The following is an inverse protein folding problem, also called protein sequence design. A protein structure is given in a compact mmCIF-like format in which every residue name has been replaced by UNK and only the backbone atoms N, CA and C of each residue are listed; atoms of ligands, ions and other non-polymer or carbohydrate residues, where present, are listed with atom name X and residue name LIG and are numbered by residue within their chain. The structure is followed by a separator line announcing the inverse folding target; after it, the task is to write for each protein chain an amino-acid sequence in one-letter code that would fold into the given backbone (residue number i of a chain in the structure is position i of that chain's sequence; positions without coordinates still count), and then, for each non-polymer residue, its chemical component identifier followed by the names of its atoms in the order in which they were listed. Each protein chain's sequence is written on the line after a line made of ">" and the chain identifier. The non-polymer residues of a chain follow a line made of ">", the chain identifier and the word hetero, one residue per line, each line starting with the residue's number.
data_IF_380439790314
#
_entry.id   IF_380439790314
#
_cell.length_a   1.000
_cell.length_b   1.000
_cell.length_c   1.000
_cell.angle_alpha   90.00
_cell.angle_beta   90.00
_cell.angle_gamma   90.00
#
_symmetry.space_group_name_H-M   'P 1'
#
loop_
_entity.id
_entity.type
_entity.pdbx_description
1 polymer ?
#
# COMPACT_ATOMS: atom_id res chain seq x y z
N UNK A 1 2.15 -17.97 32.75
CA UNK A 1 2.54 -16.52 33.39
C UNK A 1 2.78 -15.93 31.68
N UNK A 2 1.76 -15.13 31.01
CA UNK A 2 2.21 -14.73 30.01
C UNK A 2 3.32 -13.38 29.74
N UNK A 3 4.14 -13.39 28.51
CA UNK A 3 5.16 -13.01 28.38
C UNK A 3 4.48 -12.21 27.45
N UNK A 4 4.45 -10.74 27.99
CA UNK A 4 3.82 -10.06 26.36
C UNK A 4 4.98 -9.08 26.56
N UNK A 5 5.69 -9.99 25.26
CA UNK A 5 6.53 -8.73 24.89
C UNK A 5 6.02 -8.07 24.10
N UNK A 6 6.58 -6.49 24.36
CA UNK A 6 6.47 -5.74 23.98
C UNK A 6 6.92 -5.48 22.34
N UNK A 7 6.42 -4.54 21.79
CA UNK A 7 6.82 -4.42 20.08
C UNK A 7 8.58 -4.14 19.98
N UNK A 8 8.37 -3.09 20.88
CA UNK A 8 9.88 -2.67 21.54
C UNK A 8 10.80 -3.72 21.92
N UNK A 9 10.72 -4.77 22.71
CA UNK A 9 11.44 -6.20 22.85
C UNK A 9 11.72 -7.13 21.89
N UNK A 10 11.19 -6.86 20.47
CA UNK A 10 11.22 -7.38 19.39
C UNK A 10 12.03 -7.13 18.38
N UNK A 11 11.63 -5.44 18.42
CA UNK A 11 12.36 -4.77 17.80
C UNK A 11 13.87 -4.84 18.22
N UNK A 12 14.52 -4.94 19.39
CA UNK A 12 15.73 -5.29 20.12
C UNK A 12 15.98 -6.66 19.56
N UNK A 13 15.25 -7.13 19.91
CA UNK A 13 15.83 -8.59 19.25
C UNK A 13 16.11 -8.99 17.73
N UNK A 14 15.54 -8.67 17.25
CA UNK A 14 15.47 -8.26 15.31
C UNK A 14 17.15 -7.66 15.27
N UNK A 15 17.30 -6.59 15.87
CA UNK A 15 18.12 -5.61 15.76
C UNK A 15 19.44 -6.17 16.14
N UNK A 16 19.31 -6.78 17.10
CA UNK A 16 20.65 -7.83 17.70
C UNK A 16 20.89 -9.19 16.55
N UNK A 17 20.26 -9.34 16.08
CA UNK A 17 20.14 -10.37 14.93
C UNK A 17 20.73 -10.02 13.33
N UNK A 18 20.23 -8.70 12.89
CA UNK A 18 20.64 -8.07 11.60
C UNK A 18 22.06 -7.84 11.82
N UNK A 19 22.44 -7.66 12.56
CA UNK A 19 24.10 -7.02 13.20
C UNK A 19 24.75 -8.53 12.81
N UNK A 20 24.53 -9.42 12.68
CA UNK A 20 25.01 -10.87 12.75
C UNK A 20 25.30 -12.32 11.48
N UNK A 21 24.39 -12.29 11.20
CA UNK A 21 23.88 -13.44 10.11
C UNK A 21 22.80 -13.21 8.98
N UNK A 22 22.72 -12.13 8.47
CA UNK A 22 21.74 -11.80 7.75
C UNK A 22 20.73 -12.44 7.61
N UNK A 23 19.26 -11.53 6.78
CA UNK A 23 18.31 -11.75 6.54
C UNK A 23 17.63 -12.86 6.51
N UNK A 24 17.83 -13.87 6.12
CA UNK A 24 17.39 -15.53 6.17
C UNK A 24 17.41 -16.43 7.26
N UNK A 25 18.15 -16.07 7.85
CA UNK A 25 18.90 -16.90 9.03
C UNK A 25 17.46 -16.12 10.17
N UNK A 26 16.95 -15.52 10.17
CA UNK A 26 15.67 -14.90 10.66
C UNK A 26 14.33 -15.65 10.74
N UNK A 27 14.24 -15.84 9.35
CA UNK A 27 12.83 -16.66 9.15
C UNK A 27 12.54 -17.69 10.00
N UNK A 28 13.44 -18.57 9.86
CA UNK A 28 12.77 -19.88 10.81
C UNK A 28 12.41 -19.46 12.48
N UNK A 29 13.31 -18.92 12.71
CA UNK A 29 13.26 -17.94 14.00
C UNK A 29 11.96 -17.07 14.20
N UNK A 30 12.11 -16.23 13.29
CA UNK A 30 10.17 -15.32 12.91
C UNK A 30 8.99 -16.65 13.13
N UNK A 31 8.97 -16.94 12.08
CA UNK A 31 7.97 -17.70 11.80
C UNK A 31 7.54 -19.17 12.94
N UNK A 32 8.45 -19.17 13.78
CA UNK A 32 8.83 -19.58 14.95
C UNK A 32 7.71 -19.12 16.20
N UNK A 33 8.34 -17.58 16.25
CA UNK A 33 7.92 -16.39 17.41
C UNK A 33 6.20 -16.12 16.87
N UNK A 34 5.73 -15.99 15.47
CA UNK A 34 4.55 -15.97 15.10
C UNK A 34 3.43 -17.23 15.34
N UNK A 35 4.17 -18.43 15.43
CA UNK A 35 3.55 -19.57 15.94
C UNK A 35 3.34 -19.59 17.65
N UNK A 36 3.91 -19.06 18.35
CA UNK A 36 3.56 -18.87 19.86
C UNK A 36 2.97 -17.37 20.25
N UNK A 37 2.95 -16.40 19.04
CA UNK A 37 1.89 -15.24 19.78
C UNK A 37 0.56 -15.51 19.48
N UNK A 38 -0.48 -15.65 20.32
CA UNK A 38 -1.91 -15.75 20.43
C UNK A 38 -2.65 -14.63 20.61
N UNK A 39 -1.90 -13.14 20.87
CA UNK A 39 -2.94 -11.95 20.15
C UNK A 39 -2.68 -11.58 18.63
N UNK A 40 -3.46 -11.21 18.20
CA UNK A 40 -3.85 -11.04 17.13
C UNK A 40 -3.48 -9.48 16.92
N UNK A 41 -3.21 -8.77 17.99
CA UNK A 41 -2.89 -7.50 17.58
C UNK A 41 -1.38 -7.16 17.42
N UNK A 42 -1.10 -8.01 18.35
CA UNK A 42 0.77 -8.13 18.74
C UNK A 42 0.67 -8.62 17.02
N UNK A 43 0.73 -10.01 16.81
CA UNK A 43 1.09 -10.32 15.55
C UNK A 43 0.78 -9.24 14.38
N UNK A 44 -0.30 -8.47 14.60
CA UNK A 44 -0.71 -7.51 13.26
C UNK A 44 0.62 -6.30 13.76
N UNK A 45 1.15 -6.01 14.20
CA UNK A 45 1.99 -5.18 14.63
C UNK A 45 3.52 -5.97 13.96
N UNK A 46 3.64 -7.00 14.75
CA UNK A 46 5.15 -7.40 14.35
C UNK A 46 5.33 -7.30 12.88
N UNK A 47 3.94 -8.06 12.22
CA UNK A 47 4.16 -8.78 10.80
C UNK A 47 3.98 -6.75 10.02
N UNK A 48 3.47 -6.07 10.29
CA UNK A 48 3.87 -5.23 10.14
C UNK A 48 5.14 -4.17 9.94
N UNK A 49 5.91 -4.40 10.81
CA UNK A 49 7.06 -4.00 11.38
C UNK A 49 8.07 -4.49 10.45
N UNK A 50 8.07 -5.82 10.16
CA UNK A 50 8.78 -6.78 9.11
C UNK A 50 8.62 -6.25 8.13
N UNK A 51 7.50 -6.75 7.75
CA UNK A 51 7.34 -5.75 6.03
C UNK A 51 7.74 -4.63 5.68
N UNK A 52 7.85 -3.39 6.31
CA UNK A 52 8.15 -2.44 6.23
C UNK A 52 9.92 -2.63 5.99
N UNK A 53 10.57 -3.34 7.14
CA UNK A 53 11.83 -3.86 7.01
C UNK A 53 12.25 -4.56 5.97
N UNK A 54 11.89 -5.67 5.79
CA UNK A 54 12.21 -6.32 4.45
C UNK A 54 12.19 -5.22 2.80
N UNK A 55 10.75 -4.82 2.95
CA UNK A 55 10.77 -3.71 1.60
C UNK A 55 11.82 -2.66 1.84
N UNK A 56 12.59 -2.33 2.43
CA UNK A 56 13.49 -1.23 2.51
C UNK A 56 14.98 -2.04 2.55
N UNK A 57 15.27 -3.60 2.53
CA UNK A 57 16.04 -4.37 2.40
C UNK A 57 16.00 -4.87 1.24
N UNK A 58 15.04 -4.29 0.06
CA UNK A 58 14.90 -4.60 -1.12
C UNK A 58 14.15 -6.52 -1.22
N UNK A 59 14.22 -7.17 0.00
CA UNK A 59 13.56 -8.45 0.07
C UNK A 59 12.32 -7.97 0.04
N UNK A 60 11.51 -8.34 -1.02
CA UNK A 60 10.47 -7.94 -1.85
C UNK A 60 9.47 -9.03 -1.27
N UNK A 61 9.27 -10.10 -1.62
CA UNK A 61 9.07 -11.56 -1.34
C UNK A 61 8.88 -11.64 0.12
N UNK A 62 9.81 -11.49 1.11
CA UNK A 62 9.54 -11.29 2.36
C UNK A 62 8.75 -10.24 3.29
N UNK A 63 9.22 -8.87 2.27
CA UNK A 63 7.87 -7.53 2.20
C UNK A 63 6.71 -8.40 2.60
N UNK A 64 6.25 -8.91 1.29
CA UNK A 64 4.93 -9.35 0.69
C UNK A 64 4.41 -10.14 1.42
N UNK A 65 5.25 -11.07 1.81
CA UNK A 65 4.90 -12.32 2.57
C UNK A 65 4.22 -12.21 4.54
N UNK A 66 4.72 -10.62 4.69
CA UNK A 66 4.53 -10.58 6.03
C UNK A 66 3.81 -9.45 6.13
N UNK A 67 3.75 -8.64 5.25
CA UNK A 67 2.40 -7.69 5.03
C UNK A 67 0.68 -8.39 4.51
N UNK A 68 1.09 -9.79 3.65
CA UNK A 68 0.02 -10.57 3.12
C UNK A 68 -0.73 -11.60 4.98
N UNK A 69 0.46 -11.60 5.96
CA UNK A 69 0.40 -11.90 7.26
C UNK A 69 -0.45 -11.29 8.21
N UNK A 70 -0.46 -9.66 7.98
CA UNK A 70 -0.93 -8.51 8.82
C UNK A 70 -2.02 -7.98 8.01
N UNK A 71 -2.47 -8.33 6.88
CA UNK A 71 -3.80 -8.31 6.20
C UNK A 71 -5.19 -9.13 6.40
N UNK A 72 -4.10 -10.29 6.51
CA UNK A 72 -5.55 -11.65 7.12
C UNK A 72 -5.52 -11.60 8.39
N UNK A 73 -4.48 -11.14 9.35
CA UNK A 73 -4.72 -10.86 10.70
C UNK A 73 -6.06 -10.18 10.89
N UNK A 74 -5.76 -9.07 10.34
CA UNK A 74 -7.20 -8.21 10.46
C UNK A 74 -8.22 -9.10 9.90
N UNK A 75 -8.43 -9.31 8.91
CA UNK A 75 -9.93 -9.99 8.42
C UNK A 75 -10.22 -11.34 8.98
N UNK A 76 -9.19 -11.93 9.34
CA UNK A 76 -9.52 -13.44 10.66
C UNK A 76 -10.40 -12.92 11.58
N UNK A 77 -9.49 -11.66 12.37
CA UNK A 77 -10.11 -10.83 13.42
C UNK A 77 -11.48 -9.94 13.65
N UNK A 78 -11.64 -10.12 11.98
CA UNK A 78 -12.74 -9.28 11.68
C UNK A 78 -12.91 -7.67 12.01
N UNK A 79 -11.42 -6.60 11.73
CA UNK A 79 -11.23 -5.96 12.60
C UNK A 79 -11.18 -5.17 10.96
N UNK A 80 -12.08 -4.07 10.75
CA UNK A 80 -12.20 -3.30 9.39
C UNK A 80 -11.89 -1.71 10.09
N UNK A 81 -10.98 -1.01 10.29
CA UNK A 81 -10.71 0.36 10.84
C UNK A 81 -9.55 0.92 9.69
N UNK A 82 -8.86 1.94 10.16
CA UNK A 82 -7.80 2.74 9.64
C UNK A 82 -6.58 2.01 9.23
N UNK A 83 -6.75 1.11 10.55
CA UNK A 83 -5.32 0.36 10.83
C UNK A 83 -5.05 -0.97 9.00
N UNK A 84 -6.37 -1.31 9.33
CA UNK A 84 -6.96 -2.31 7.75
C UNK A 84 -6.50 -1.68 6.71
N UNK A 85 -6.90 -0.61 6.49
CA UNK A 85 -7.15 -0.12 5.23
C UNK A 85 -5.14 0.60 4.93
N UNK A 86 -4.41 1.01 6.18
CA UNK A 86 -2.92 0.99 5.93
C UNK A 86 -2.66 -0.07 5.44
N UNK A 87 -2.97 -1.15 6.40
CA UNK A 87 -1.97 -2.69 5.42
C UNK A 87 -2.54 -2.89 4.17
N UNK A 88 -3.63 -3.15 4.05
CA UNK A 88 -4.16 -2.95 2.23
C UNK A 88 -3.57 -1.90 1.48
N UNK A 89 -2.82 -0.82 1.60
CA UNK A 89 -2.42 -0.09 1.08
C UNK A 89 -0.82 -0.07 1.22
N UNK A 90 -0.24 -0.69 1.85
CA UNK A 90 0.84 -1.18 1.95
C UNK A 90 1.02 -2.12 0.91
N UNK A 91 0.67 -3.27 1.47
CA UNK A 91 0.26 -4.52 0.58
C UNK A 91 -0.06 -3.97 -0.97
N UNK A 92 -0.89 -3.54 -1.27
CA UNK A 92 -0.72 -2.64 -2.79
C UNK A 92 0.53 -2.35 -2.94
N UNK A 93 0.63 -0.96 -2.91
CA UNK A 93 2.20 -0.84 -2.53
C UNK A 93 3.45 -1.49 -3.00
N UNK A 94 3.30 -2.69 -2.23
CA UNK A 94 4.24 -3.64 -2.61
C UNK A 94 4.28 -4.18 -3.79
N UNK A 95 3.22 -4.85 -4.02
CA UNK A 95 2.78 -5.34 -5.32
C UNK A 95 2.71 -4.29 -6.49
N UNK A 96 2.17 -3.27 -6.38
CA UNK A 96 2.94 -2.14 -7.66
C UNK A 96 4.55 -1.85 -8.05
N UNK A 97 5.23 -2.13 -6.88
CA UNK A 97 6.87 -1.92 -6.95
C UNK A 97 7.53 -3.37 -7.37
N UNK A 98 6.88 -4.31 -7.74
CA UNK A 98 6.81 -5.44 -7.95
C UNK A 98 6.08 -5.82 -9.56
N UNK A 99 5.47 -4.88 -9.70
CA UNK A 99 4.85 -4.80 -11.19
C UNK A 99 3.96 -6.21 -11.05
N UNK A 100 3.44 -6.34 -10.30
CA UNK A 100 2.06 -7.23 -9.60
C UNK A 100 0.63 -6.96 -9.93
N UNK A 101 0.66 -5.94 -11.00
CA UNK A 101 -0.27 -4.36 -11.21
C UNK A 101 -1.46 -4.87 -11.00
N UNK A 102 -2.27 -5.98 -11.06
CA UNK A 102 -3.60 -6.70 -10.89
C UNK A 102 -4.15 -7.31 -9.42
N UNK A 103 -3.05 -7.72 -8.73
CA UNK A 103 -3.39 -8.02 -7.19
C UNK A 103 -3.05 -6.69 -6.54
N UNK A 104 -2.00 -5.28 -6.82
CA UNK A 104 -2.26 -4.01 -6.34
C UNK A 104 -3.74 -3.21 -6.62
N UNK A 105 -4.42 -3.61 -7.63
CA UNK A 105 -5.31 -2.91 -8.24
C UNK A 105 -6.44 -3.63 -6.79
N UNK A 106 -6.39 -4.88 -7.01
CA UNK A 106 -7.09 -5.53 -5.59
C UNK A 106 -7.26 -4.90 -4.09
N UNK A 107 -5.71 -4.91 -3.80
CA UNK A 107 -5.94 -3.74 -2.84
C UNK A 107 -6.29 -2.70 -2.67
N UNK A 108 -5.80 -1.94 -3.72
CA UNK A 108 -6.81 -0.31 -3.54
C UNK A 108 -8.25 -0.32 -3.22
N UNK A 109 -8.62 -1.11 -4.76
CA UNK A 109 -10.22 -1.31 -4.79
C UNK A 109 -10.89 -1.69 -3.35
N UNK A 110 -10.05 -2.83 -2.76
CA UNK A 110 -10.98 -2.81 -1.47
C UNK A 110 -10.84 -1.73 -0.31
N UNK A 111 -9.73 -0.99 -0.42
CA UNK A 111 -9.68 0.03 0.29
C UNK A 111 -11.13 1.15 -0.03
N UNK A 112 -11.04 1.27 -1.51
CA UNK A 112 -12.72 2.24 -1.28
C UNK A 112 -13.69 1.32 -1.53
N UNK A 113 -14.06 0.02 -1.14
CA UNK A 113 -15.10 -0.42 -0.87
C UNK A 113 -15.36 -0.55 0.62
N UNK A 114 -14.05 -0.83 1.67
CA UNK A 114 -14.45 -0.87 2.59
C UNK A 114 -14.45 0.85 3.95
N UNK A 115 -13.90 1.77 2.99
CA UNK A 115 -13.58 3.05 3.43
C UNK A 115 -13.64 4.25 2.45
N UNK A 116 -15.21 4.20 2.04
CA UNK A 116 -15.23 5.18 0.89
C UNK A 116 -15.14 6.85 1.03
N UNK A 117 -15.00 7.23 1.98
CA UNK A 117 -14.89 8.68 2.57
C UNK A 117 -13.69 8.44 3.81
N UNK A 118 -12.61 8.69 2.84
CA UNK A 118 -11.36 8.72 3.90
C UNK A 118 -10.04 9.42 2.74
N UNK A 119 -9.49 10.07 3.30
CA UNK A 119 -7.95 10.17 3.04
C UNK A 119 -7.42 8.94 2.20
N UNK A 120 -7.19 8.48 2.70
CA UNK A 120 -6.45 6.92 2.02
C UNK A 120 -7.31 6.11 1.24
N UNK A 121 -8.66 6.13 0.61
CA UNK A 121 -9.57 6.35 -0.50
C UNK A 121 -9.02 7.40 -1.56
N UNK A 122 -9.17 8.36 -1.02
CA UNK A 122 -8.58 9.45 -2.31
C UNK A 122 -7.46 9.29 -2.69
N UNK A 123 -5.79 8.68 -1.78
CA UNK A 123 -4.92 8.18 -2.38
C UNK A 123 -5.07 6.87 -2.81
N UNK A 124 -5.54 5.52 -2.87
CA UNK A 124 -5.88 4.50 -3.55
C UNK A 124 -6.28 5.08 -4.54
N UNK A 125 -7.58 5.76 -5.09
CA UNK A 125 -7.89 6.71 -6.50
C UNK A 125 -6.68 6.40 -7.36
N UNK A 126 -5.59 7.60 -6.89
CA UNK A 126 -4.30 7.99 -7.85
C UNK A 126 -3.59 6.81 -7.92
N UNK A 127 -3.35 5.78 -6.87
CA UNK A 127 -2.74 4.59 -7.06
C UNK A 127 -3.81 3.91 -8.30
N UNK A 128 -4.68 3.34 -8.24
CA UNK A 128 -5.42 3.14 -9.52
C UNK A 128 -5.21 3.72 -10.64
N UNK A 129 -5.13 4.72 -10.80
CA UNK A 129 -5.02 5.86 -11.82
C UNK A 129 -3.21 5.29 -12.25
N UNK A 130 -2.34 5.01 -11.40
CA UNK A 130 -1.35 4.88 -11.52
C UNK A 130 -0.92 3.35 -12.35
N UNK A 131 -1.37 1.95 -11.48
CA UNK A 131 -1.90 1.16 -12.01
C UNK A 131 -2.38 0.65 -13.39
N UNK A 132 -3.53 1.20 -13.91
CA UNK A 132 -3.88 0.95 -14.77
C UNK A 132 -3.25 1.47 -15.90
N UNK A 133 -2.29 2.94 -15.79
CA UNK A 133 -1.51 3.30 -16.64
C UNK A 133 0.02 2.91 -17.14
N UNK A 134 0.19 2.28 -16.04
CA UNK A 134 1.27 0.96 -16.21
C UNK A 134 0.80 -0.26 -17.05
N UNK A 135 -0.71 -0.17 -16.76
CA UNK A 135 -0.82 -1.61 -17.41
C UNK A 135 -1.74 -1.33 -19.18
N UNK A 136 -1.24 0.21 -19.49
CA UNK A 136 -1.73 1.24 -20.81
C UNK A 136 -3.06 0.98 -20.82
N UNK A 137 -4.19 0.85 -19.71
CA UNK A 137 -5.21 1.25 -19.63
C UNK A 137 -5.63 2.60 -19.56
N UNK A 138 -5.35 3.36 -20.00
CA UNK A 138 -4.88 5.04 -19.86
C UNK A 138 -6.82 5.43 -19.85
N UNK A 139 -7.59 4.96 -19.77
CA UNK A 139 -8.58 5.52 -20.17
C UNK A 139 -9.35 5.18 -18.81
N UNK A 140 -9.09 4.02 -18.16
CA UNK A 140 -9.67 4.30 -16.53
C UNK A 140 -8.26 4.68 -15.49
N UNK A 141 -7.12 4.65 -16.47
CA UNK A 141 -6.17 6.16 -15.55
C UNK A 141 -7.02 7.27 -15.68
N UNK A 142 -7.28 7.80 -16.74
CA UNK A 142 -8.07 8.65 -16.84
C UNK A 142 -9.11 8.99 -15.32
N UNK A 143 -9.99 7.98 -15.28
CA UNK A 143 -11.07 7.85 -14.34
C UNK A 143 -10.44 7.89 -12.83
N UNK A 144 -9.80 7.68 -12.85
CA UNK A 144 -8.93 7.17 -11.32
C UNK A 144 -8.52 8.47 -11.09
N UNK A 145 -7.64 9.31 -11.97
CA UNK A 145 -7.30 10.21 -11.31
C UNK A 145 -7.82 11.52 -11.47
N UNK A 146 -9.03 11.46 -12.18
CA UNK A 146 -10.06 12.70 -11.97
C UNK A 146 -11.02 12.59 -10.65
N UNK A 147 -11.04 10.97 -10.48
CA UNK A 147 -11.28 10.53 -9.36
C UNK A 147 -11.03 11.37 -7.82
N UNK A 148 -9.64 11.24 -8.27
CA UNK A 148 -8.69 11.34 -6.87
C UNK A 148 -8.84 12.99 -6.52
N UNK A 149 -8.22 13.87 -8.09
CA UNK A 149 -8.58 14.96 -8.08
C UNK A 149 -9.65 15.77 -7.99
N UNK A 150 -10.77 15.42 -7.71
CA UNK A 150 -12.36 16.01 -7.58
C UNK A 150 -12.03 16.10 -5.97
N UNK A 151 -12.24 14.83 -5.43
CA UNK A 151 -11.98 14.94 -3.83
C UNK A 151 -10.70 15.69 -3.48
N UNK A 152 -9.60 15.54 -3.71
CA UNK A 152 -8.74 16.31 -3.43
C UNK A 152 -8.88 17.75 -3.13
N UNK A 153 -9.87 17.96 -4.16
CA UNK A 153 -10.44 19.70 -4.39
C UNK A 153 -10.90 20.27 -3.19
N UNK A 154 -11.98 19.00 -2.91
CA UNK A 154 -12.95 19.45 -1.94
C UNK A 154 -12.36 18.89 -0.50
N UNK A 155 -11.37 18.38 -0.16
CA UNK A 155 -10.93 18.65 1.15
C UNK A 155 -9.62 19.80 1.04
N UNK A 156 -9.43 20.73 0.20
CA UNK A 156 -8.10 21.35 0.00
C UNK A 156 -6.52 20.93 0.14
N UNK A 157 -6.41 19.91 0.10
CA UNK A 157 -5.56 18.96 0.43
C UNK A 157 -4.63 18.95 -0.90
N UNK A 158 -3.81 20.56 -1.04
CA UNK A 158 -2.78 20.61 -2.21
C UNK A 158 -1.74 19.70 -1.98
N UNK A 159 -1.21 18.97 -1.23
CA UNK A 159 0.37 18.50 -1.18
C UNK A 159 0.20 17.23 -2.84
N UNK A 160 -1.11 16.27 -2.25
CA UNK A 160 -1.24 15.39 -3.18
C UNK A 160 -1.94 15.64 -4.53
N UNK A 161 -2.26 16.80 -5.03
CA UNK A 161 -3.04 17.29 -6.13
C UNK A 161 -2.03 17.35 -7.39
N UNK A 162 -1.46 17.95 -6.99
CA UNK A 162 -0.30 18.28 -8.33
C UNK A 162 -0.01 17.59 -8.83
N UNK A 163 0.89 16.15 -8.06
CA UNK A 163 1.21 14.94 -8.43
C UNK A 163 0.23 14.17 -9.23
N UNK A 164 -1.32 14.54 -8.91
CA UNK A 164 -2.38 13.74 -9.86
C UNK A 164 -2.83 14.51 -10.82
N UNK A 165 -2.59 16.17 -11.47
CA UNK A 165 -2.74 16.57 -12.75
C UNK A 165 -1.81 16.65 -13.22
N UNK A 166 -0.14 15.72 -12.71
CA UNK A 166 0.57 15.85 -13.71
C UNK A 166 0.62 14.28 -14.35
N UNK A 167 0.09 13.21 -12.99
CA UNK A 167 -0.38 11.98 -14.05
C UNK A 167 -1.31 12.02 -14.49
N UNK A 168 -2.28 13.04 -14.61
CA UNK A 168 -3.32 12.89 -15.66
C UNK A 168 -2.86 13.58 -16.99
N UNK A 169 -1.88 14.23 -16.96
CA UNK A 169 -1.34 15.15 -18.37
C UNK A 169 -0.70 14.15 -18.76
N UNK A 170 0.33 13.61 -18.08
CA UNK A 170 0.78 11.93 -18.85
C UNK A 170 0.05 11.25 -19.75
N UNK A 171 -1.58 10.87 -19.09
CA UNK A 171 -2.26 10.18 -19.71
C UNK A 171 -2.75 11.16 -21.14
N UNK A 172 -2.98 12.23 -20.93
CA UNK A 172 -3.50 12.79 -22.10
C UNK A 172 -2.55 13.03 -23.36
N UNK A 173 -1.01 13.61 -22.97
CA UNK A 173 -0.07 12.80 -23.49
C UNK A 173 0.10 11.99 -24.51
N UNK A 174 0.11 10.79 -23.44
CA UNK A 174 0.03 9.23 -24.27
C UNK A 174 -0.90 8.94 -24.61
N UNK A 175 -2.19 9.03 -24.80
CA UNK A 175 -3.50 8.71 -26.07
C UNK A 175 -3.24 9.88 -27.07
N UNK A 176 -2.76 10.92 -26.85
CA UNK A 176 -2.37 12.13 -28.05
C UNK A 176 -3.53 11.73 -28.99
N UNK A 177 -5.01 12.07 -28.67
CA UNK A 177 -6.31 12.63 -29.67
C UNK A 177 -6.39 13.91 -29.59
N UNK A 178 -6.76 14.45 -30.27
CA UNK A 178 -7.33 15.59 -30.20
C UNK A 178 -8.05 15.90 -28.71
N UNK A 179 -9.03 15.16 -28.59
CA UNK A 179 -9.88 15.21 -27.10
C UNK A 179 -8.81 15.09 -25.62
N UNK A 180 -7.70 14.44 -26.20
CA UNK A 180 -6.90 14.38 -24.93
C UNK A 180 -5.78 15.85 -24.99
N UNK A 181 -5.59 16.26 -25.98
CA UNK A 181 -4.63 17.49 -26.19
C UNK A 181 -5.44 18.62 -25.67
N UNK A 182 -6.82 18.72 -26.19
CA UNK A 182 -8.05 19.71 -25.54
C UNK A 182 -7.87 19.75 -24.18
N UNK A 183 -8.28 18.27 -23.47
CA UNK A 183 -7.98 18.51 -22.03
C UNK A 183 -7.11 18.31 -21.16
N UNK A 184 -5.79 18.31 -22.30
CA UNK A 184 -4.44 18.43 -21.30
C UNK A 184 -4.10 20.33 -21.48
N UNK A 185 -4.54 20.98 -22.66
CA UNK A 185 -4.44 22.14 -22.80
C UNK A 185 -5.90 23.41 -21.38
N UNK A 186 -6.85 22.20 -20.98
CA UNK A 186 -7.92 23.01 -19.55
C UNK A 186 -6.52 23.08 -18.64
N UNK A 187 -6.17 21.35 -17.82
CA UNK A 187 -5.07 21.57 -17.19
C UNK A 187 -4.05 21.80 -16.90
N UNK A 188 -3.48 22.61 -17.88
CA UNK A 188 -2.33 23.78 -17.84
C UNK A 188 -2.74 25.03 -17.53
N UNK A 189 -4.01 25.62 -17.27
CA UNK A 189 -4.13 26.93 -17.59
C UNK A 189 -5.21 27.25 -16.07
#
# INVERSE_FOLDING_TARGET
>A
MGNTASSQTFYDLFDSFEKNKGVEALQPQLDSILSITTDQTVFSEMSHDFSVKYFRLRDYEAAIKYALIEVKSFEEAQIINEKYTKALYQLGYFYEQTAQLEIAIQCYSKIISVEPNSYRTIQSYGKLGDCYYKLGDYYQAEVYFLKAISDLENYNASGFLASQYLNLAKVYHTLNTDQSQEKELKILK
#
